data_IF_252410630919
#
_entry.id   IF_252410630919
#
_cell.length_a   1.000
_cell.length_b   1.000
_cell.length_c   1.000
_cell.angle_alpha   90.00
_cell.angle_beta   90.00
_cell.angle_gamma   90.00
#
_symmetry.space_group_name_H-M   'P 1'
#
loop_
_entity.id
_entity.type
_entity.pdbx_description
1 polymer ?
#
# COMPACT_ATOMS: atom_id res chain seq x y z
N UNK A 1 0.58 -19.72 -27.03
CA UNK A 1 0.97 -19.04 -25.43
C UNK A 1 1.89 -17.56 -25.41
N UNK A 2 1.08 -16.57 -25.30
CA UNK A 2 2.03 -15.04 -25.46
C UNK A 2 3.26 -15.17 -24.56
N UNK A 3 4.46 -15.45 -24.47
CA UNK A 3 5.37 -14.82 -23.56
C UNK A 3 5.63 -13.42 -23.47
N UNK A 4 5.61 -12.25 -22.45
CA UNK A 4 5.52 -11.23 -22.56
C UNK A 4 7.09 -10.99 -23.13
N UNK A 5 7.96 -11.83 -22.49
CA UNK A 5 9.34 -11.60 -22.13
C UNK A 5 9.81 -12.03 -23.78
N UNK A 6 9.06 -11.98 -24.35
CA UNK A 6 9.33 -11.88 -26.13
C UNK A 6 8.48 -10.59 -26.50
N UNK A 7 8.10 -9.74 -26.31
CA UNK A 7 8.14 -8.34 -26.41
C UNK A 7 8.82 -7.54 -26.38
N UNK A 8 8.81 -5.97 -26.57
CA UNK A 8 9.48 -5.00 -25.96
C UNK A 8 9.37 -4.45 -25.00
N UNK A 9 9.68 -5.24 -23.52
CA UNK A 9 9.15 -5.54 -22.52
C UNK A 9 10.36 -5.62 -21.20
N UNK A 10 10.86 -4.99 -20.43
CA UNK A 10 11.75 -5.54 -19.12
C UNK A 10 11.30 -6.12 -18.38
N UNK A 11 11.51 -7.10 -17.76
CA UNK A 11 10.99 -7.39 -16.13
C UNK A 11 12.21 -6.29 -14.93
N UNK A 12 11.46 -5.57 -14.58
CA UNK A 12 11.97 -4.83 -13.63
C UNK A 12 11.72 -5.75 -11.71
N UNK A 13 11.05 -6.62 -11.84
CA UNK A 13 10.89 -7.25 -10.43
C UNK A 13 12.34 -8.61 -9.87
N UNK A 14 12.91 -8.23 -9.05
CA UNK A 14 13.72 -9.55 -8.97
C UNK A 14 12.65 -10.94 -7.76
N UNK A 15 12.55 -12.02 -8.53
CA UNK A 15 12.46 -13.32 -8.07
C UNK A 15 10.65 -13.45 -8.47
N UNK A 16 10.54 -14.90 -7.60
CA UNK A 16 9.28 -15.71 -8.06
C UNK A 16 8.04 -15.74 -7.54
N UNK A 17 7.92 -15.03 -6.86
CA UNK A 17 6.18 -14.47 -6.21
C UNK A 17 5.26 -13.49 -6.33
N UNK A 18 4.22 -13.20 -6.17
CA UNK A 18 3.13 -12.76 -6.65
C UNK A 18 3.52 -10.81 -6.34
N UNK A 19 3.23 -10.30 -7.28
CA UNK A 19 3.44 -9.29 -7.48
C UNK A 19 2.27 -8.05 -7.83
N UNK A 20 1.69 -7.45 -7.25
CA UNK A 20 0.65 -6.74 -7.50
C UNK A 20 0.42 -5.44 -7.20
N UNK A 21 -0.45 -4.24 -7.75
CA UNK A 21 -0.76 -3.19 -7.22
C UNK A 21 0.17 -2.25 -7.74
N UNK A 22 0.88 -2.17 -9.04
CA UNK A 22 2.46 -1.77 -9.32
C UNK A 22 2.12 -0.23 -9.77
N UNK A 23 2.58 0.93 -8.91
CA UNK A 23 1.89 2.75 -9.58
C UNK A 23 3.27 2.88 -9.82
N UNK A 24 3.41 3.82 -10.75
CA UNK A 24 4.23 4.94 -11.12
C UNK A 24 4.37 6.37 -10.14
N UNK A 25 5.42 6.62 -9.72
CA UNK A 25 5.65 7.75 -9.17
C UNK A 25 5.04 9.01 -9.94
N UNK A 26 4.60 10.52 -9.09
CA UNK A 26 4.39 11.36 -10.29
C UNK A 26 5.52 11.40 -11.11
N UNK A 27 6.66 11.83 -10.77
CA UNK A 27 7.94 12.09 -11.80
C UNK A 27 8.37 11.04 -12.80
N UNK A 28 7.48 9.94 -12.84
CA UNK A 28 7.64 8.81 -13.39
C UNK A 28 9.21 8.19 -13.68
N UNK A 29 9.89 8.49 -12.62
CA UNK A 29 11.27 7.60 -12.20
C UNK A 29 11.41 6.48 -11.41
N UNK A 30 9.72 6.17 -10.36
CA UNK A 30 9.86 4.86 -9.80
C UNK A 30 8.44 4.08 -9.86
N UNK A 31 9.16 3.24 -9.64
CA UNK A 31 7.18 2.43 -9.79
C UNK A 31 7.64 1.10 -8.52
N UNK A 32 6.44 1.89 -7.37
CA UNK A 32 6.12 1.17 -6.09
C UNK A 32 4.81 -0.28 -6.43
N UNK A 33 5.10 -1.26 -5.79
CA UNK A 33 4.21 -2.20 -5.69
C UNK A 33 4.48 -2.95 -4.65
N UNK A 34 3.76 -3.82 -4.36
CA UNK A 34 3.13 -4.59 -3.60
C UNK A 34 3.72 -6.30 -3.63
N UNK A 35 4.54 -6.43 -3.09
CA UNK A 35 5.10 -8.01 -3.22
C UNK A 35 5.26 -8.77 -2.08
N UNK A 36 4.87 -10.20 -2.07
CA UNK A 36 5.01 -11.00 -1.10
C UNK A 36 6.08 -12.59 -0.65
N UNK A 37 7.02 -11.56 -1.31
CA UNK A 37 8.55 -11.74 -0.71
C UNK A 37 8.72 -11.75 0.59
N UNK A 38 7.78 -10.75 1.32
CA UNK A 38 8.61 -10.15 2.15
C UNK A 38 8.77 -11.20 3.52
N UNK A 39 8.56 -12.61 3.72
CA UNK A 39 8.37 -13.73 4.86
C UNK A 39 9.21 -14.54 4.98
N UNK A 40 10.22 -14.50 4.93
CA UNK A 40 11.28 -15.95 5.50
C UNK A 40 10.45 -16.56 6.77
N UNK A 41 9.35 -17.70 6.21
CA UNK A 41 8.62 -18.36 7.37
C UNK A 41 7.52 -17.51 8.21
N UNK A 42 7.08 -16.27 7.34
CA UNK A 42 5.75 -16.30 8.09
C UNK A 42 4.58 -15.95 6.96
N UNK A 43 3.52 -16.64 6.78
CA UNK A 43 2.86 -17.01 5.48
C UNK A 43 1.79 -15.94 4.80
N UNK A 44 1.84 -14.90 5.26
CA UNK A 44 1.07 -14.12 4.83
C UNK A 44 1.71 -12.34 4.87
N UNK A 45 2.94 -11.87 5.14
CA UNK A 45 3.64 -10.80 5.05
C UNK A 45 3.16 -10.46 3.74
N UNK A 46 3.23 -9.59 3.73
CA UNK A 46 3.37 -8.45 1.64
C UNK A 46 3.42 -7.35 2.15
N UNK A 47 4.75 -7.07 0.88
CA UNK A 47 5.64 -5.67 1.40
C UNK A 47 5.09 -4.80 0.56
N UNK A 48 5.45 -3.53 0.54
CA UNK A 48 5.47 -2.63 -0.08
C UNK A 48 7.55 -2.41 -0.61
N UNK A 49 7.44 -2.25 -1.86
CA UNK A 49 8.95 -2.13 -2.58
C UNK A 49 8.99 -1.09 -3.89
N UNK A 50 10.02 -0.28 -3.98
CA UNK A 50 10.08 0.71 -5.20
C UNK A 50 10.87 -0.15 -6.03
N UNK A 51 10.89 0.04 -7.30
CA UNK A 51 12.08 0.36 -8.23
C UNK A 51 12.23 1.62 -8.63
N UNK A 52 13.64 2.28 -8.90
CA UNK A 52 14.01 3.15 -9.17
C UNK A 52 14.57 2.22 -10.68
N UNK A 53 14.06 3.60 -11.77
CA UNK A 53 13.95 3.24 -12.91
C UNK A 53 16.05 3.85 -13.31
N UNK A 54 16.43 4.89 -13.20
CA UNK A 54 17.83 5.24 -13.07
C UNK A 54 18.65 4.03 -12.94
N UNK A 55 18.98 3.42 -12.14
CA UNK A 55 19.61 2.53 -11.51
C UNK A 55 18.84 1.29 -10.94
N UNK A 56 18.88 -0.21 -11.47
CA UNK A 56 18.81 -1.12 -11.26
C UNK A 56 18.68 -1.73 -10.09
N UNK A 57 18.65 -1.11 -9.30
CA UNK A 57 18.09 -1.19 -7.87
C UNK A 57 16.93 -1.47 -7.11
N UNK A 58 16.32 -2.39 -6.63
CA UNK A 58 14.76 -2.50 -6.20
C UNK A 58 15.09 -1.93 -4.65
N UNK A 59 14.33 -1.42 -3.45
CA UNK A 59 14.52 -0.69 -2.44
C UNK A 59 12.56 -1.59 -1.40
N UNK A 60 13.04 -2.93 -0.33
CA UNK A 60 11.94 -2.74 0.29
C UNK A 60 11.86 -1.77 1.59
N UNK A 61 10.71 -1.09 1.25
CA UNK A 61 10.44 0.02 2.10
C UNK A 61 9.65 -0.59 3.85
N UNK A 62 8.47 -1.64 3.65
CA UNK A 62 7.94 -2.26 4.73
C UNK A 62 8.14 -3.21 4.82
N UNK A 63 8.83 -3.81 6.33
CA UNK A 63 8.22 -5.25 6.76
C UNK A 63 7.85 -5.31 8.10
N UNK A 64 6.66 -6.16 7.47
CA UNK A 64 5.37 -6.06 8.92
C UNK A 64 4.25 -7.41 8.34
N UNK A 65 4.24 -7.64 9.77
CA UNK A 65 3.22 -9.14 9.66
C UNK A 65 1.57 -8.75 8.99
N UNK A 66 1.63 -7.59 8.21
CA UNK A 66 0.29 -6.85 7.81
C UNK A 66 0.43 -7.31 6.39
N UNK A 67 -0.87 -7.44 6.15
CA UNK A 67 -1.28 -7.36 4.42
C UNK A 67 -1.58 -5.79 3.95
N UNK A 68 -0.50 -5.53 3.46
CA UNK A 68 -0.84 -4.14 2.07
C UNK A 68 -0.94 -4.29 1.10
N UNK A 69 -1.81 -3.10 1.33
CA UNK A 69 -3.13 -3.35 -0.73
C UNK A 69 -3.21 -1.62 -0.74
N UNK A 70 -4.10 -1.50 -1.91
CA UNK A 70 -4.63 -0.29 -2.95
C UNK A 70 -3.27 0.93 -2.21
N UNK A 71 -1.95 0.72 -2.69
CA UNK A 71 -1.15 1.57 -2.56
C UNK A 71 -1.48 2.45 -3.55
N UNK A 72 -1.08 3.87 -3.06
CA UNK A 72 -1.09 5.41 -3.97
C UNK A 72 0.04 6.45 -3.26
N UNK A 73 0.75 6.68 -4.89
CA UNK A 73 1.37 7.95 -4.28
C UNK A 73 0.70 9.18 -3.99
N UNK A 74 1.26 10.13 -3.32
CA UNK A 74 0.90 11.40 -3.41
C UNK A 74 1.32 12.08 -4.37
N UNK A 75 0.82 12.87 -4.69
CA UNK A 75 0.70 13.84 -6.07
C UNK A 75 2.55 14.81 -5.64
N UNK A 76 2.63 14.74 -4.99
CA UNK A 76 4.26 15.50 -5.00
C UNK A 76 5.54 14.35 -5.06
N UNK A 77 4.77 12.91 -4.71
CA UNK A 77 5.91 11.95 -4.92
C UNK A 77 6.70 12.15 -3.57
N UNK A 78 6.55 12.51 -2.63
CA UNK A 78 6.96 12.46 -1.53
C UNK A 78 6.69 11.57 -0.75
N UNK A 79 5.27 10.55 -0.16
CA UNK A 79 4.80 10.39 0.59
C UNK A 79 3.77 9.19 -0.55
N UNK A 80 3.80 8.16 0.23
CA UNK A 80 2.61 6.71 0.07
C UNK A 80 2.20 6.27 0.97
N UNK A 81 0.41 6.78 0.86
CA UNK A 81 -0.46 5.84 1.34
C UNK A 81 -0.65 4.52 0.97
N UNK A 82 -1.39 3.82 1.79
CA UNK A 82 -1.81 1.90 1.40
C UNK A 82 -2.61 1.77 2.79
N UNK A 83 -3.46 0.95 2.81
CA UNK A 83 -4.57 0.05 3.35
C UNK A 83 -3.23 -1.42 4.04
N UNK A 84 -3.32 -1.18 5.31
CA UNK A 84 -2.56 -2.15 5.93
C UNK A 84 -3.68 -3.01 6.54
N UNK A 85 -3.86 -4.57 6.38
CA UNK A 85 -4.85 -5.31 7.10
C UNK A 85 -4.24 -6.34 7.87
N UNK A 86 -4.78 -6.93 9.37
CA UNK A 86 -4.42 -8.01 10.01
C UNK A 86 -4.09 -9.30 8.87
N UNK A 87 -4.95 -9.39 8.16
CA UNK A 87 -4.89 -10.87 7.25
C UNK A 87 -4.96 -10.76 6.15
N UNK A 88 -4.74 -11.65 5.07
CA UNK A 88 -4.47 -11.97 3.76
C UNK A 88 -6.08 -11.93 3.71
N UNK A 89 -7.59 -11.68 4.19
CA UNK A 89 -8.25 -11.98 3.77
C UNK A 89 -9.10 -10.63 2.89
N UNK A 90 -8.65 -10.99 1.60
CA UNK A 90 -9.13 -9.73 0.56
C UNK A 90 -9.93 -10.65 0.03
N UNK A 91 -10.71 -11.52 0.37
CA UNK A 91 -11.75 -12.10 -0.66
C UNK A 91 -12.70 -13.31 0.19
N UNK A 92 -13.40 -12.38 1.29
CA UNK A 92 -14.85 -12.67 1.57
C UNK A 92 -14.80 -14.06 2.53
N UNK A 93 -13.51 -14.51 2.87
CA UNK A 93 -13.25 -16.25 2.91
C UNK A 93 -12.12 -16.72 3.98
N UNK A 94 -11.67 -15.70 4.21
CA UNK A 94 -10.44 -15.77 5.72
C UNK A 94 -11.39 -15.78 7.46
N UNK A 95 -10.88 -16.51 7.92
CA UNK A 95 -11.54 -16.31 9.30
C UNK A 95 -11.04 -14.94 9.82
N UNK A 96 -11.74 -14.06 9.69
CA UNK A 96 -11.31 -12.80 11.12
C UNK A 96 -11.67 -13.09 11.99
N UNK A 97 -10.15 -12.64 12.59
CA UNK A 97 -10.12 -12.79 14.57
C UNK A 97 -10.73 -11.01 14.91
N UNK A 98 -11.47 -11.28 16.09
CA UNK A 98 -12.08 -10.48 17.14
C UNK A 98 -10.88 -8.95 17.20
N UNK A 99 -9.97 -8.99 16.67
CA UNK A 99 -9.04 -8.21 16.76
C UNK A 99 -8.11 -7.74 15.73
N UNK A 100 -8.92 -8.12 14.34
CA UNK A 100 -8.35 -7.45 12.96
C UNK A 100 -8.70 -6.58 12.98
N UNK A 101 -7.99 -6.07 12.19
CA UNK A 101 -8.33 -4.23 11.94
C UNK A 101 -8.20 -4.36 10.13
N UNK A 102 -8.22 -2.89 9.95
CA UNK A 102 -8.25 -2.28 8.38
C UNK A 102 -7.63 -0.53 8.74
N UNK A 103 -6.45 -0.42 8.21
CA UNK A 103 -6.18 1.14 8.91
C UNK A 103 -5.67 1.27 7.45
N UNK A 104 -5.67 3.14 7.50
CA UNK A 104 -4.79 3.61 6.24
C UNK A 104 -3.44 4.35 7.11
N UNK A 105 -2.52 4.18 6.14
CA UNK A 105 -1.41 4.58 6.36
C UNK A 105 -0.87 4.84 5.47
N UNK A 106 0.27 6.31 6.11
CA UNK A 106 1.38 7.17 4.92
C UNK A 106 2.22 7.17 5.91
N UNK A 107 3.15 6.87 4.14
CA UNK A 107 4.65 7.28 4.67
C UNK A 107 5.79 7.79 4.01
N UNK A 108 6.73 8.45 4.34
CA UNK A 108 7.71 9.04 2.88
C UNK A 108 7.49 7.59 1.96
N UNK A 109 8.72 8.27 0.67
CA UNK A 109 8.21 7.06 -0.31
C UNK A 109 9.97 6.30 0.07
N UNK A 110 10.95 6.69 0.88
CA UNK A 110 11.76 5.76 1.46
C UNK A 110 11.64 4.77 2.57
N UNK A 111 10.25 4.88 2.92
CA UNK A 111 10.10 3.95 3.99
C UNK A 111 10.23 4.58 5.56
N UNK A 112 10.60 5.67 5.68
CA UNK A 112 10.78 6.16 6.62
C UNK A 112 9.13 7.36 7.68
N UNK A 113 9.39 7.72 8.27
CA UNK A 113 8.16 8.33 8.86
C UNK A 113 6.46 8.20 8.32
N UNK A 114 6.70 7.08 9.21
CA UNK A 114 5.12 6.09 8.90
C UNK A 114 4.21 6.76 10.39
N UNK A 115 3.43 7.23 9.69
CA UNK A 115 2.07 7.38 10.55
C UNK A 115 0.33 6.70 10.26
N UNK A 116 -0.03 6.38 11.25
CA UNK A 116 -1.05 6.14 11.07
C UNK A 116 -2.73 6.89 11.20
N UNK A 117 -2.99 7.09 9.86
CA UNK A 117 -4.63 7.97 10.11
C UNK A 117 -5.58 7.37 10.49
N UNK A 118 -5.93 6.48 10.08
CA UNK A 118 -6.89 5.32 10.81
C UNK A 118 -6.55 4.32 10.87
N UNK A 119 -8.09 3.63 12.12
CA UNK A 119 -7.94 2.22 12.33
C UNK A 119 -9.04 1.64 12.66
N UNK A 120 -9.63 1.01 11.72
CA UNK A 120 -10.93 0.66 11.94
C UNK A 120 -11.00 -0.82 12.53
N UNK A 121 -11.29 -1.37 13.48
CA UNK A 121 -11.59 -2.35 13.89
C UNK A 121 -12.49 -3.23 12.68
N UNK A 122 -12.24 -4.93 12.52
CA UNK A 122 -12.96 -5.47 11.16
C UNK A 122 -14.25 -5.37 11.43
N UNK A 123 -14.13 -5.74 12.71
CA UNK A 123 -16.16 -5.84 13.60
C UNK A 123 -16.94 -4.79 12.64
N UNK A 124 -16.59 -3.54 12.50
CA UNK A 124 -17.09 -2.46 12.25
C UNK A 124 -16.84 -2.37 10.71
N UNK A 125 -16.02 -2.95 10.27
CA UNK A 125 -16.06 -2.44 9.10
C UNK A 125 -14.33 -2.24 8.03
N UNK A 126 -14.83 -2.41 6.79
CA UNK A 126 -13.23 -2.14 5.74
C UNK A 126 -12.87 -0.86 4.99
N UNK A 127 -11.65 -0.57 5.00
CA UNK A 127 -11.35 0.60 4.18
C UNK A 127 -11.26 -0.48 3.22
N UNK A 128 -11.77 0.54 1.73
CA UNK A 128 -11.25 0.44 0.23
C UNK A 128 -10.94 1.55 -0.80
N UNK A 129 -10.22 1.27 -1.48
CA UNK A 129 -10.31 2.56 -3.14
C UNK A 129 -9.56 3.31 -2.54
N UNK A 130 -8.23 3.75 -2.10
CA UNK A 130 -7.87 5.00 -1.32
C UNK A 130 -7.34 6.04 -2.97
N UNK A 131 -8.13 7.27 -2.50
CA UNK A 131 -7.36 8.49 -3.78
C UNK A 131 -6.96 9.54 -3.19
N UNK A 132 -5.80 9.70 -3.37
CA UNK A 132 -5.42 10.78 -2.63
C UNK A 132 -6.27 11.95 -3.45
N UNK A 133 -6.18 13.15 -2.72
CA UNK A 133 -6.41 14.46 -3.19
C UNK A 133 -5.25 15.00 -3.45
N UNK A 134 -5.59 15.94 -5.30
CA UNK A 134 -4.83 16.50 -5.67
C UNK A 134 -3.55 17.34 -5.34
N UNK A 135 -3.82 17.94 -4.27
CA UNK A 135 -3.58 19.45 -3.24
C UNK A 135 -1.95 18.41 -2.20
N UNK A 136 -2.97 16.74 -1.93
CA UNK A 136 -2.24 15.81 -1.16
C UNK A 136 -2.58 16.07 0.63
N UNK A 137 -3.54 17.31 1.13
CA UNK A 137 -3.96 17.36 1.98
C UNK A 137 -4.91 16.67 2.81
N UNK A 138 -5.30 15.51 1.97
CA UNK A 138 -6.44 14.72 2.60
C UNK A 138 -6.43 13.05 1.45
N UNK A 139 -7.23 12.01 1.67
CA UNK A 139 -7.11 10.96 1.56
C UNK A 139 -8.90 10.18 1.19
N UNK A 140 -9.53 10.37 -0.42
CA UNK A 140 -10.92 9.90 -0.31
C UNK A 140 -10.45 8.22 -0.26
N UNK A 141 -11.58 7.89 0.64
CA UNK A 141 -11.60 5.91 0.41
C UNK A 141 -13.10 5.48 0.39
N UNK A 142 -13.48 4.26 0.36
CA UNK A 142 -14.52 3.88 0.53
C UNK A 142 -14.67 3.21 1.87
N UNK A 143 -15.65 3.07 2.70
CA UNK A 143 -15.55 2.16 3.89
C UNK A 143 -16.60 1.41 3.52
N UNK A 144 -16.41 0.13 3.70
CA UNK A 144 -17.58 -1.17 3.32
C UNK A 144 -17.82 -1.46 5.39
N UNK A 145 -19.23 -1.24 5.96
CA UNK A 145 -19.35 -2.04 7.12
C UNK A 145 -19.74 -3.31 7.33
N UNK A 146 -19.41 -3.88 8.23
CA UNK A 146 -19.62 -5.21 8.54
C UNK A 146 -20.51 -5.90 8.79
N UNK A 147 -21.65 -6.63 7.65
CA UNK A 147 -22.53 -6.95 7.44
C UNK A 147 -23.57 -7.13 8.76
N UNK A 148 -22.52 -8.20 9.84
CA UNK A 148 -23.12 -8.54 11.17
C UNK A 148 -23.68 -6.77 12.49
N UNK A 149 -23.71 -5.57 11.90
CA UNK A 149 -23.91 -5.09 12.91
C UNK A 149 -25.21 -3.95 11.86
N UNK A 150 -25.31 -4.49 10.83
CA UNK A 150 -27.13 -4.09 10.13
C UNK A 150 -26.59 -3.62 8.81
N UNK A 151 -27.15 -3.79 7.97
CA UNK A 151 -27.58 -3.39 6.59
C UNK A 151 -27.03 -1.95 6.60
N UNK A 152 -25.39 -1.20 5.95
CA UNK A 152 -25.16 0.24 5.43
C UNK A 152 -24.98 -0.04 4.25
N UNK A 153 -24.68 0.74 3.54
CA UNK A 153 -24.13 0.76 2.42
C UNK A 153 -23.20 1.17 2.43
N UNK A 154 -21.56 0.57 1.32
CA UNK A 154 -20.93 1.28 1.39
C UNK A 154 -20.39 2.41 0.37
N UNK A 155 -19.79 3.60 1.31
CA UNK A 155 -19.91 5.08 1.53
C UNK A 155 -18.50 5.61 1.33
N UNK A 156 -18.48 6.38 0.29
CA UNK A 156 -16.95 7.74 0.16
C UNK A 156 -16.82 8.34 1.67
N UNK A 157 -15.67 8.32 1.91
CA UNK A 157 -15.45 9.04 3.11
C UNK A 157 -14.29 9.88 2.89
N UNK A 158 -13.30 11.02 3.62
CA UNK A 158 -12.55 11.66 3.53
C UNK A 158 -11.57 11.75 4.89
N UNK A 159 -10.33 11.39 4.70
CA UNK A 159 -9.59 11.83 5.79
C UNK A 159 -8.13 12.87 5.46
N UNK A 160 -8.38 13.70 6.62
CA UNK A 160 -7.13 14.40 6.58
C UNK A 160 -6.19 13.83 6.63
N UNK A 161 -4.83 14.53 5.78
CA UNK A 161 -3.24 13.70 5.82
C UNK A 161 -2.63 15.03 6.38
N UNK A 162 -1.89 14.87 7.53
CA UNK A 162 -1.22 16.39 8.26
C UNK A 162 0.14 16.43 7.54
N UNK A 163 0.62 17.26 7.81
CA UNK A 163 2.33 17.90 7.43
C UNK A 163 2.75 17.07 8.32
N UNK A 164 4.01 15.48 7.16
CA UNK A 164 4.89 15.35 7.67
C UNK A 164 6.18 16.14 7.71
N UNK A 165 7.56 15.56 8.29
CA UNK A 165 8.68 15.59 8.05
C UNK A 165 8.82 15.47 6.95
N UNK A 166 9.50 16.79 6.34
CA UNK A 166 10.51 16.62 4.58
C UNK A 166 11.09 15.32 5.06
N UNK A 167 11.46 14.14 3.55
CA UNK A 167 12.21 13.97 3.75
C UNK A 167 13.88 14.27 3.98
N UNK A 168 14.78 14.23 4.67
CA UNK A 168 16.04 14.89 4.79
C UNK A 168 17.00 13.96 3.60
N UNK A 169 17.46 14.46 2.42
CA UNK A 169 17.91 13.63 1.59
C UNK A 169 19.12 13.68 2.34
N UNK A 170 19.81 12.51 2.34
CA UNK A 170 21.20 12.25 3.20
C UNK A 170 21.98 12.48 1.66
N UNK A 171 22.62 13.78 1.39
CA UNK A 171 23.53 13.83 0.30
C UNK A 171 24.64 12.78 0.36
N UNK A 172 24.63 11.56 -0.01
CA UNK A 172 26.11 11.08 0.12
C UNK A 172 27.07 11.54 -0.79
N UNK A 173 28.09 11.93 0.25
CA UNK A 173 29.16 12.62 0.15
C UNK A 173 30.27 11.48 -0.59
#
# INVERSE_FOLDING_TARGET
>A
MVDVDNTNTEKLSAETRENFGAEWSPDGRKIAYISDRGATGQEDNVDIRIVNLSDDDSEQLTKSPAFKTDLEWSPDGNRIAYISRSTKTYCYSGKQKKNDKSEIWVMNFNGSGKDRLLSIPYNYGTIHDLKWSPDGSGIAFVWVPNVKVGWKNADIYLVDVPEMEAVKNEDKN
#
